data_IF_972524319877
#
_entry.id   IF_972524319877
#
_cell.length_a   1.000
_cell.length_b   1.000
_cell.length_c   1.000
_cell.angle_alpha   90.00
_cell.angle_beta   90.00
_cell.angle_gamma   90.00
#
_symmetry.space_group_name_H-M   'P 1'
#
loop_
_entity.id
_entity.type
_entity.pdbx_description
1 polymer ?
#
# COMPACT_ATOMS: atom_id res chain seq x y z
N UNK A 1 3.48 -4.99 -7.70
CA UNK A 1 3.61 -3.80 -9.46
C UNK A 1 4.83 -4.43 -9.81
N UNK A 2 4.74 -4.96 -10.93
CA UNK A 2 5.12 -5.95 -11.50
C UNK A 2 5.83 -5.33 -13.23
N UNK A 3 4.29 -4.68 -13.77
CA UNK A 3 4.10 -5.02 -15.12
C UNK A 3 4.32 -2.78 -15.78
N UNK A 4 4.78 -2.40 -14.47
CA UNK A 4 5.04 -0.82 -14.76
C UNK A 4 4.26 -0.63 -16.09
N UNK A 5 2.67 -0.43 -16.11
CA UNK A 5 2.35 0.01 -17.03
C UNK A 5 2.23 1.56 -17.30
N UNK A 6 2.39 2.55 -15.99
CA UNK A 6 2.96 3.89 -15.67
C UNK A 6 3.96 4.41 -16.38
N UNK A 7 4.46 5.61 -16.85
CA UNK A 7 5.76 6.22 -16.92
C UNK A 7 5.92 6.81 -15.50
N UNK A 8 5.25 6.78 -14.50
CA UNK A 8 5.63 6.97 -12.86
C UNK A 8 4.30 6.12 -12.47
N UNK A 9 4.48 6.89 -10.69
CA UNK A 9 3.54 6.68 -9.89
C UNK A 9 3.13 5.43 -9.80
N UNK A 10 3.48 3.67 -10.46
CA UNK A 10 3.10 2.72 -10.82
C UNK A 10 2.72 1.80 -9.18
N UNK A 11 3.49 2.47 -7.81
CA UNK A 11 3.39 2.18 -6.31
C UNK A 11 2.70 2.76 -5.61
N UNK A 12 2.68 4.10 -6.11
CA UNK A 12 1.11 5.21 -5.29
C UNK A 12 0.27 4.75 -5.67
N UNK A 13 -0.30 4.69 -7.38
CA UNK A 13 -1.05 3.85 -7.60
C UNK A 13 -1.83 2.60 -7.13
N UNK A 14 -0.75 1.66 -6.97
CA UNK A 14 -0.96 0.24 -6.17
C UNK A 14 -1.31 0.42 -4.59
N UNK A 15 -0.57 0.93 -3.89
CA UNK A 15 -1.13 1.41 -2.23
C UNK A 15 -2.46 2.00 -2.62
N UNK A 16 -2.68 3.10 -3.60
CA UNK A 16 -4.39 3.50 -3.35
C UNK A 16 -5.06 2.27 -3.75
N UNK A 17 -4.76 1.29 -4.83
CA UNK A 17 -5.64 0.35 -5.52
C UNK A 17 -6.26 -0.43 -3.97
N UNK A 18 -5.36 -1.21 -3.48
CA UNK A 18 -5.05 -1.25 -2.27
C UNK A 18 -5.99 -1.11 -1.01
N UNK A 19 -5.81 -0.12 -0.97
CA UNK A 19 -7.08 0.31 0.03
C UNK A 19 -8.35 0.60 -0.12
N UNK A 20 -8.69 1.05 -2.03
CA UNK A 20 -9.73 1.47 -2.06
C UNK A 20 -10.65 -0.44 -2.57
N UNK A 21 -9.54 -1.34 -2.73
CA UNK A 21 -9.87 -2.85 -2.54
C UNK A 21 -10.51 -3.19 -1.06
N UNK A 22 -9.54 -2.87 -0.15
CA UNK A 22 -10.12 -3.52 1.06
C UNK A 22 -11.54 -2.94 1.48
N UNK A 23 -11.19 -0.91 1.27
CA UNK A 23 -12.90 -0.58 2.03
C UNK A 23 -14.11 -0.97 0.82
N UNK A 24 -13.76 -1.34 -0.23
CA UNK A 24 -14.48 -2.19 -0.97
C UNK A 24 -15.28 -3.18 -0.67
N UNK A 25 -14.77 -4.02 0.09
CA UNK A 25 -14.81 -5.25 1.24
C UNK A 25 -14.90 -5.11 2.60
N UNK A 26 -14.88 -3.76 2.77
CA UNK A 26 -15.73 -3.53 4.31
C UNK A 26 -14.60 -3.73 5.37
N UNK A 27 -13.55 -4.11 4.42
CA UNK A 27 -12.06 -3.46 5.35
C UNK A 27 -11.24 -2.45 5.92
N UNK A 28 -11.85 -1.89 6.77
CA UNK A 28 -10.94 -0.52 7.27
C UNK A 28 -9.93 -0.63 7.94
N UNK A 29 -8.93 0.21 7.31
CA UNK A 29 -7.85 -0.15 7.72
C UNK A 29 -7.60 1.61 8.68
N UNK A 30 -7.80 1.61 9.80
CA UNK A 30 -7.32 3.02 10.54
C UNK A 30 -5.65 2.66 10.73
N UNK A 31 -4.87 3.99 10.02
CA UNK A 31 -3.73 4.26 9.77
C UNK A 31 -3.67 5.88 9.87
N UNK A 32 -2.83 6.52 10.36
CA UNK A 32 -2.69 8.14 10.04
C UNK A 32 -1.67 8.34 8.59
N UNK A 33 -1.99 9.65 7.82
CA UNK A 33 -1.29 9.66 6.74
C UNK A 33 0.01 9.98 6.27
N UNK A 34 0.87 9.60 7.93
CA UNK A 34 2.17 9.67 8.09
C UNK A 34 2.51 8.20 7.81
N UNK A 35 1.60 7.17 8.10
CA UNK A 35 2.11 5.94 7.82
C UNK A 35 2.16 5.27 6.62
N UNK A 36 0.57 5.76 5.45
CA UNK A 36 0.38 5.67 4.53
C UNK A 36 1.75 6.16 3.44
N UNK A 37 1.89 7.37 4.00
CA UNK A 37 3.26 7.73 2.88
C UNK A 37 4.68 6.83 3.47
N UNK A 38 4.82 6.82 4.65
CA UNK A 38 5.66 6.18 5.07
C UNK A 38 6.31 4.48 4.14
N UNK A 39 4.87 3.62 3.96
CA UNK A 39 4.45 2.84 3.14
C UNK A 39 4.62 2.77 1.94
N UNK A 40 4.41 4.07 1.62
CA UNK A 40 3.86 4.72 -0.10
C UNK A 40 5.62 4.53 -0.41
N UNK A 41 6.77 5.38 0.36
CA UNK A 41 7.95 5.79 0.26
C UNK A 41 8.46 4.15 0.36
N UNK A 42 8.59 2.78 1.32
CA UNK A 42 9.37 1.84 1.61
C UNK A 42 8.76 0.89 0.61
N UNK A 43 7.86 0.68 -0.11
CA UNK A 43 7.41 0.43 -1.31
C UNK A 43 7.74 0.93 -2.61
N UNK A 44 8.22 1.92 -1.97
CA UNK A 44 8.55 2.72 -3.53
C UNK A 44 10.28 2.70 -3.71
N UNK A 45 11.12 2.39 -2.05
CA UNK A 45 12.36 2.15 -2.51
C UNK A 45 13.01 0.79 -2.76
N UNK A 46 11.66 -0.40 -1.99
CA UNK A 46 12.07 -1.72 -2.30
C UNK A 46 12.19 -1.90 -1.00
N UNK A 47 12.73 -1.31 0.02
CA UNK A 47 12.62 -1.56 1.22
C UNK A 47 11.57 -2.24 1.96
N UNK A 48 10.29 -2.54 1.75
CA UNK A 48 9.36 -3.27 2.34
C UNK A 48 8.86 -4.04 0.57
N UNK A 49 8.39 -5.45 0.81
CA UNK A 49 7.70 -6.12 0.21
C UNK A 49 6.30 -6.75 0.33
N UNK A 50 5.40 -7.33 -0.56
CA UNK A 50 4.43 -8.14 -0.65
C UNK A 50 4.07 -8.53 0.86
N UNK A 51 4.87 -9.13 1.75
CA UNK A 51 4.85 -10.24 2.76
C UNK A 51 5.29 -9.06 4.17
N UNK A 52 5.76 -7.89 4.24
CA UNK A 52 6.22 -7.29 4.68
C UNK A 52 5.19 -6.30 4.76
N UNK A 53 4.20 -6.01 3.84
CA UNK A 53 3.06 -5.22 3.71
C UNK A 53 1.73 -5.71 4.44
N UNK A 54 1.67 -7.03 3.98
CA UNK A 54 0.35 -8.05 4.32
C UNK A 54 0.54 -8.14 5.90
N UNK A 55 1.81 -7.91 6.65
CA UNK A 55 2.32 -8.33 8.16
C UNK A 55 1.47 -7.16 8.52
N UNK A 56 1.71 -5.84 8.07
CA UNK A 56 1.75 -4.28 8.21
C UNK A 56 0.00 -4.09 8.61
N UNK A 57 -0.78 -4.52 7.24
CA UNK A 57 -2.07 -4.39 7.12
C UNK A 57 -2.51 -5.33 8.16
N UNK A 58 -2.17 -6.21 8.40
CA UNK A 58 -2.80 -7.23 9.65
C UNK A 58 -2.85 -6.57 10.95
N UNK A 59 -1.49 -6.04 11.26
CA UNK A 59 -1.27 -5.18 12.64
C UNK A 59 -2.71 -4.07 12.77
N UNK A 60 -3.43 -3.38 11.84
CA UNK A 60 -3.87 -2.30 11.82
C UNK A 60 -5.35 -3.01 11.52
N UNK A 61 -6.32 -3.24 12.64
CA UNK A 61 -7.44 -3.35 12.94
C UNK A 61 -8.20 -2.26 13.47
#
# INVERSE_FOLDING_TARGET
VSNHPFVDGNKRIGIHTMLVFLAVNGVEIECTQKELIDIGLSLADGTMDAEKLLIWLSSHN
#
